data_IF_863702953450
#
_entry.id   IF_863702953450
#
_cell.length_a   1.000
_cell.length_b   1.000
_cell.length_c   1.000
_cell.angle_alpha   90.00
_cell.angle_beta   90.00
_cell.angle_gamma   90.00
#
_symmetry.space_group_name_H-M   'P 1'
#
loop_
_entity.id
_entity.type
_entity.pdbx_description
1 polymer ?
#
# COMPACT_ATOMS: atom_id res chain seq x y z
N UNK A 1 14.72 8.28 8.26
CA UNK A 1 14.54 8.32 6.88
C UNK A 1 14.98 9.48 6.22
N UNK A 2 15.49 10.31 5.96
CA UNK A 2 15.56 11.41 4.95
C UNK A 2 14.48 11.37 3.46
N UNK A 3 13.85 12.31 3.42
CA UNK A 3 12.75 12.61 2.20
C UNK A 3 13.52 11.81 1.16
N UNK A 4 14.51 12.46 0.80
CA UNK A 4 15.14 11.57 -0.53
C UNK A 4 14.81 9.58 -0.50
N UNK A 5 15.59 9.35 0.73
CA UNK A 5 15.32 7.82 0.59
C UNK A 5 13.74 7.28 0.52
N UNK A 6 13.18 8.24 1.59
CA UNK A 6 11.82 8.18 1.13
C UNK A 6 11.18 7.87 0.06
N UNK A 7 11.56 8.76 -0.51
CA UNK A 7 10.91 9.08 -2.14
C UNK A 7 11.39 7.46 -3.31
N UNK A 8 12.54 7.36 -2.72
CA UNK A 8 13.57 6.34 -3.43
C UNK A 8 12.73 4.92 -3.02
N UNK A 9 12.51 4.69 -2.07
CA UNK A 9 12.06 3.39 -1.54
C UNK A 9 10.58 3.26 -2.04
N UNK A 10 9.53 4.49 -1.84
CA UNK A 10 8.23 4.11 -2.55
C UNK A 10 7.99 3.20 -3.79
N UNK A 11 8.32 3.77 -5.03
CA UNK A 11 8.33 3.19 -5.72
C UNK A 11 8.73 1.67 -5.89
N UNK A 12 9.80 0.88 -5.30
CA UNK A 12 9.76 -0.57 -4.93
C UNK A 12 9.16 -0.47 -3.73
N UNK A 13 8.11 -0.12 -2.83
CA UNK A 13 6.70 -0.55 -2.12
C UNK A 13 6.18 -0.21 -2.91
N UNK A 14 5.56 -0.13 -3.90
CA UNK A 14 4.13 -0.09 -5.05
C UNK A 14 4.48 -1.08 -5.45
N UNK A 15 6.22 -1.61 -6.30
CA UNK A 15 6.05 -2.52 -7.15
C UNK A 15 6.03 -3.82 -6.94
N UNK A 16 6.63 -3.90 -4.90
CA UNK A 16 6.41 -5.00 -4.59
C UNK A 16 5.07 -5.30 -3.65
N UNK A 17 3.83 -4.08 -3.80
CA UNK A 17 2.38 -4.14 -3.16
C UNK A 17 2.06 -4.72 -4.53
N UNK A 18 2.14 -4.29 -5.71
CA UNK A 18 1.17 -4.69 -6.93
C UNK A 18 1.48 -6.42 -7.36
N UNK A 19 2.68 -5.95 -6.70
CA UNK A 19 2.79 -7.98 -7.33
C UNK A 19 2.07 -9.05 -6.41
N UNK A 20 1.92 -8.68 -5.46
CA UNK A 20 1.16 -9.33 -4.38
C UNK A 20 -0.28 -9.33 -4.41
N UNK A 21 -1.11 -7.73 -5.13
CA UNK A 21 -1.81 -8.25 -5.45
C UNK A 21 -2.35 -8.98 -6.52
N UNK A 22 -1.60 -8.92 -7.85
CA UNK A 22 -1.69 -9.55 -8.95
C UNK A 22 -1.57 -11.06 -8.61
N UNK A 23 -0.88 -11.73 -7.18
CA UNK A 23 -0.70 -13.20 -6.78
C UNK A 23 -1.85 -13.35 -6.47
N UNK A 24 -2.28 -12.86 -5.17
CA UNK A 24 -3.49 -13.43 -4.48
C UNK A 24 -4.81 -12.89 -5.04
N UNK A 25 -5.12 -11.85 -5.78
CA UNK A 25 -6.69 -11.73 -6.39
C UNK A 25 -6.70 -11.94 -7.78
N UNK A 26 -5.24 -12.40 -8.11
CA UNK A 26 -5.18 -13.00 -10.02
C UNK A 26 -5.59 -11.92 -10.53
N UNK A 27 -5.27 -10.63 -10.51
CA UNK A 27 -5.72 -9.80 -11.33
C UNK A 27 -4.65 -9.69 -12.73
N UNK A 28 -5.15 -8.96 -13.55
CA UNK A 28 -4.14 -8.51 -14.20
C UNK A 28 -3.00 -7.21 -13.82
N UNK A 29 -2.16 -6.80 -14.15
CA UNK A 29 -1.17 -5.72 -14.20
C UNK A 29 -2.12 -4.52 -13.98
N UNK A 30 -2.38 -3.91 -14.69
CA UNK A 30 -3.46 -2.74 -15.27
C UNK A 30 -4.39 -2.73 -14.21
N UNK A 31 -5.51 -3.88 -13.69
CA UNK A 31 -6.24 -3.85 -12.85
C UNK A 31 -5.58 -3.56 -11.62
N UNK A 32 -4.42 -4.40 -10.95
CA UNK A 32 -3.82 -3.97 -9.72
C UNK A 32 -3.36 -2.78 -9.18
N UNK A 33 -2.93 -2.51 -10.13
CA UNK A 33 -2.60 -0.79 -10.31
C UNK A 33 -3.59 0.12 -9.71
N UNK A 34 -4.86 -0.21 -10.54
CA UNK A 34 -5.96 0.62 -10.29
C UNK A 34 -6.55 0.32 -8.86
N UNK A 35 -6.56 -0.62 -9.10
CA UNK A 35 -7.25 -1.28 -6.88
C UNK A 35 -6.43 -1.16 -6.26
N UNK A 36 -5.06 -0.78 -6.23
CA UNK A 36 -4.49 -0.26 -5.10
C UNK A 36 -4.21 1.26 -5.27
N UNK A 37 -4.44 1.77 -6.99
CA UNK A 37 -4.11 3.82 -6.67
C UNK A 37 -5.71 4.21 -6.31
N UNK A 38 -6.85 3.09 -6.55
CA UNK A 38 -8.06 3.86 -6.14
C UNK A 38 -8.29 3.77 -4.53
N UNK A 39 -8.08 4.09 -3.96
CA UNK A 39 -7.55 3.51 -2.52
C UNK A 39 -7.47 4.98 -2.00
N UNK A 40 -7.36 4.88 -0.42
CA UNK A 40 -7.22 5.66 0.51
C UNK A 40 -5.85 5.44 1.42
N UNK A 41 -4.89 3.99 1.24
CA UNK A 41 -4.68 3.22 1.73
C UNK A 41 -3.15 3.53 0.51
N UNK A 42 -2.96 3.93 -0.44
CA UNK A 42 -2.19 4.59 -1.69
C UNK A 42 -2.04 5.99 -1.16
N UNK A 43 -2.88 6.75 -0.78
CA UNK A 43 -2.47 8.13 -0.97
C UNK A 43 -1.71 8.13 0.86
N UNK A 44 -1.92 7.46 1.67
CA UNK A 44 -1.71 7.39 3.13
C UNK A 44 -0.30 6.99 2.91
N UNK A 45 0.08 6.01 2.06
CA UNK A 45 1.49 5.27 1.87
C UNK A 45 2.24 6.13 1.59
N UNK A 46 1.97 7.07 0.39
CA UNK A 46 2.34 8.13 -0.21
C UNK A 46 3.39 9.19 0.56
N UNK A 47 2.53 9.03 1.87
CA UNK A 47 3.15 10.25 2.82
C UNK A 47 3.83 9.66 3.48
N UNK A 48 5.40 10.09 4.24
CA UNK A 48 6.01 9.73 5.03
C UNK A 48 5.49 9.82 6.75
N UNK A 49 4.49 11.10 6.45
CA UNK A 49 4.15 11.19 7.98
C UNK A 49 3.37 10.07 8.46
N UNK A 50 2.72 9.56 7.43
CA UNK A 50 1.76 8.13 7.68
C UNK A 50 2.69 7.19 9.09
N UNK A 51 3.66 6.99 8.37
CA UNK A 51 5.02 5.57 8.28
C UNK A 51 4.43 4.51 7.47
N UNK A 52 3.63 4.04 7.26
CA UNK A 52 2.87 3.32 6.44
C UNK A 52 4.19 2.41 5.42
N UNK A 53 4.60 2.91 5.13
CA UNK A 53 5.97 2.35 4.23
C UNK A 53 6.80 1.78 5.49
N UNK A 54 6.66 1.79 6.52
CA UNK A 54 7.59 0.66 7.42
C UNK A 54 6.57 -0.57 7.97
N UNK A 55 5.72 -0.20 6.86
CA UNK A 55 5.01 -1.79 7.31
C UNK A 55 5.58 -3.01 6.29
N UNK A 56 5.10 -3.80 6.52
CA UNK A 56 5.37 -5.14 5.09
C UNK A 56 4.08 -5.22 4.74
N UNK A 57 4.62 -5.69 3.29
CA UNK A 57 4.16 -5.70 2.10
C UNK A 57 2.54 -6.33 2.65
N UNK A 58 2.43 -7.45 2.90
CA UNK A 58 1.34 -8.38 3.15
C UNK A 58 0.38 -7.60 4.34
N UNK A 59 0.96 -6.95 5.95
CA UNK A 59 0.32 -5.65 6.05
C UNK A 59 -0.55 -4.71 5.25
N UNK A 60 0.22 -4.48 4.53
CA UNK A 60 -0.36 -3.67 3.83
C UNK A 60 -1.30 -3.71 3.04
N UNK A 61 -1.35 -4.59 2.41
CA UNK A 61 -2.32 -5.75 1.61
C UNK A 61 -3.39 -5.98 2.28
N UNK A 62 -3.39 -6.42 3.97
CA UNK A 62 -4.74 -6.96 4.74
C UNK A 62 -5.57 -5.41 5.23
N UNK A 63 -4.80 -4.31 4.99
CA UNK A 63 -5.25 -3.24 5.65
C UNK A 63 -6.21 -2.34 3.74
N UNK A 64 -5.28 -3.04 2.88
CA UNK A 64 -6.21 -2.56 1.69
C UNK A 64 -7.51 -3.17 1.86
N UNK A 65 -7.08 -4.51 2.06
CA UNK A 65 -8.75 -5.53 1.86
C UNK A 65 -9.81 -4.92 3.00
N UNK A 66 -9.51 -4.79 3.79
CA UNK A 66 -10.11 -3.87 5.04
C UNK A 66 -10.49 -2.49 4.73
N UNK A 67 -9.94 -1.39 3.99
CA UNK A 67 -10.60 -0.74 3.30
C UNK A 67 -11.60 -1.01 2.39
N UNK A 68 -11.27 -1.99 1.46
CA UNK A 68 -12.09 -2.36 0.37
C UNK A 68 -13.35 -2.53 0.76
N UNK A 69 -13.67 -3.32 2.04
CA UNK A 69 -14.83 -4.30 2.66
C UNK A 69 -15.51 -3.12 3.36
N UNK A 70 -14.76 -2.14 4.31
CA UNK A 70 -15.46 -0.93 5.24
C UNK A 70 -15.37 0.35 4.58
N UNK A 71 -14.36 0.43 3.75
CA UNK A 71 -14.31 1.88 3.56
C UNK A 71 -13.88 2.75 4.03
N UNK A 72 -12.89 2.16 5.02
CA UNK A 72 -12.12 2.87 6.42
C UNK A 72 -10.41 2.42 5.96
N UNK A 73 -9.87 3.09 6.57
CA UNK A 73 -8.39 2.35 6.86
C UNK A 73 -7.92 1.79 8.13
N UNK A 74 -8.03 1.05 8.39
CA UNK A 74 -7.92 0.35 10.02
C UNK A 74 -6.41 0.75 10.35
N UNK A 75 -5.88 1.87 10.53
CA UNK A 75 -4.19 2.21 10.60
C UNK A 75 -3.91 1.26 11.97
N UNK A 76 -2.55 0.92 11.53
CA UNK A 76 -2.28 -0.27 13.32
C UNK A 76 -2.02 0.97 14.31
N UNK A 77 -1.80 0.44 15.72
CA UNK A 77 -1.84 0.75 16.62
C UNK A 77 -0.35 1.85 17.33
N UNK A 78 0.80 0.93 16.43
CA UNK A 78 1.72 1.40 16.17
C UNK A 78 2.52 1.38 14.48
N UNK A 79 3.14 2.71 14.27
CA UNK A 79 3.70 2.80 13.25
C UNK A 79 4.96 3.34 12.94
#
# INVERSE_FOLDING_TARGET
>A
MTKEGFEALIPFKIEDFVSLIIKIKHLDFESAIVYLYDSKLYEALSEEETKLWHLSTPKLFNMLETEKVTGKIDYPEFV
#
